data_IF_434353018475
#
_entry.id   IF_434353018475
#
_cell.length_a   1.000
_cell.length_b   1.000
_cell.length_c   1.000
_cell.angle_alpha   90.00
_cell.angle_beta   90.00
_cell.angle_gamma   90.00
#
_symmetry.space_group_name_H-M   'P 1'
#
loop_
_entity.id
_entity.type
_entity.pdbx_description
1 polymer ?
#
# COMPACT_ATOMS: atom_id res chain seq x y z
N UNK A 1 -15.47 5.84 38.70
CA UNK A 1 -13.79 5.70 39.70
C UNK A 1 -13.56 7.36 39.57
N UNK A 2 -13.15 8.07 40.15
CA UNK A 2 -13.04 9.22 40.47
C UNK A 2 -12.28 9.62 38.74
N UNK A 3 -12.14 10.65 38.04
CA UNK A 3 -11.09 11.30 37.27
C UNK A 3 -9.63 11.33 38.35
N UNK A 4 -8.41 11.15 37.72
CA UNK A 4 -7.43 12.04 38.30
C UNK A 4 -7.06 13.65 38.12
N UNK A 5 -6.31 14.59 38.98
CA UNK A 5 -6.17 15.47 38.62
C UNK A 5 -5.35 15.90 37.43
N UNK A 6 -5.39 16.57 36.39
CA UNK A 6 -4.64 17.41 35.55
C UNK A 6 -2.97 17.51 35.42
N UNK A 7 -2.27 17.54 37.22
CA UNK A 7 -1.05 17.41 37.24
C UNK A 7 -0.76 16.13 37.41
N UNK A 8 -1.41 14.70 37.41
CA UNK A 8 -1.07 13.75 37.93
C UNK A 8 -1.44 12.99 36.52
N UNK A 9 -1.98 13.48 35.89
CA UNK A 9 -2.95 12.30 34.46
C UNK A 9 -3.21 13.49 33.78
N UNK A 10 -2.64 13.88 32.84
CA UNK A 10 -3.26 15.32 31.54
C UNK A 10 -4.14 14.62 30.73
N UNK A 11 -3.54 12.88 30.52
CA UNK A 11 -4.93 12.44 29.58
C UNK A 11 -6.07 12.01 30.15
N UNK A 12 -6.08 11.47 31.20
CA UNK A 12 -7.23 11.09 31.81
C UNK A 12 -8.28 12.18 31.92
N UNK A 13 -7.49 12.99 32.81
CA UNK A 13 -7.99 14.26 33.28
C UNK A 13 -9.16 14.89 31.76
N UNK A 14 -8.28 14.95 30.67
CA UNK A 14 -9.01 15.47 29.72
C UNK A 14 -9.87 14.90 29.02
N UNK A 15 -9.82 13.59 28.58
CA UNK A 15 -10.50 12.31 27.70
C UNK A 15 -11.21 11.46 28.80
N UNK A 16 -10.65 11.35 30.05
CA UNK A 16 -10.91 10.15 31.17
C UNK A 16 -12.39 9.38 31.30
N UNK A 17 -13.00 10.58 30.73
CA UNK A 17 -15.13 10.64 30.61
C UNK A 17 -15.40 9.63 29.54
N UNK A 18 -14.64 10.53 27.96
CA UNK A 18 -14.65 9.74 26.88
C UNK A 18 -13.95 8.39 26.79
N UNK A 19 -12.76 8.55 27.52
CA UNK A 19 -12.41 6.91 27.63
C UNK A 19 -13.11 5.81 28.29
N UNK A 20 -14.04 6.18 29.54
CA UNK A 20 -14.36 5.22 30.10
C UNK A 20 -15.67 5.06 30.20
N UNK A 21 -16.31 5.19 29.01
CA UNK A 21 -18.29 5.68 28.04
C UNK A 21 -18.02 5.33 26.78
N UNK A 22 -16.66 5.22 25.92
CA UNK A 22 -16.93 4.85 24.77
C UNK A 22 -16.15 3.91 24.50
N UNK A 23 -16.59 2.64 23.88
CA UNK A 23 -16.87 1.49 23.35
C UNK A 23 -15.96 1.44 21.83
N UNK A 24 -15.29 0.37 21.38
CA UNK A 24 -14.43 0.71 20.46
C UNK A 24 -15.49 -0.39 19.47
N UNK A 25 -16.29 0.06 18.56
CA UNK A 25 -16.91 -0.45 17.70
C UNK A 25 -16.39 -2.08 17.07
N UNK A 26 -17.42 -3.14 17.11
CA UNK A 26 -16.89 -4.24 16.67
C UNK A 26 -16.29 -4.53 15.01
N UNK A 27 -16.37 -3.66 14.45
CA UNK A 27 -15.80 -3.53 13.04
C UNK A 27 -15.17 -2.49 12.75
N UNK A 28 -14.12 -1.74 14.34
CA UNK A 28 -12.88 -1.11 14.03
C UNK A 28 -12.12 -1.85 15.66
N UNK A 29 -10.58 -1.41 15.02
CA UNK A 29 -9.48 -1.99 16.08
C UNK A 29 -9.70 -0.52 17.04
N UNK A 30 -9.69 0.52 16.54
CA UNK A 30 -9.43 1.90 17.32
C UNK A 30 -10.02 2.77 16.86
N UNK A 31 -10.96 3.31 17.74
CA UNK A 31 -12.24 4.78 17.98
C UNK A 31 -10.97 6.29 18.53
N UNK A 32 -11.19 7.18 18.02
CA UNK A 32 -10.55 8.31 18.29
C UNK A 32 -10.99 9.67 17.79
N UNK A 33 -10.64 11.31 17.70
CA UNK A 33 -10.79 12.19 17.38
C UNK A 33 -10.59 11.88 15.63
N UNK A 34 -9.48 11.74 15.09
CA UNK A 34 -9.77 11.43 13.89
C UNK A 34 -10.34 10.31 13.06
N UNK A 35 -10.37 9.02 14.08
CA UNK A 35 -11.27 8.13 12.98
C UNK A 35 -12.68 8.86 13.16
N UNK A 36 -13.13 9.12 13.72
CA UNK A 36 -14.62 9.88 14.25
C UNK A 36 -14.78 10.97 12.93
N UNK A 37 -13.51 12.10 12.94
CA UNK A 37 -13.79 12.84 11.66
C UNK A 37 -13.66 12.28 10.60
N UNK A 38 -12.82 10.79 10.29
CA UNK A 38 -12.77 10.58 8.91
C UNK A 38 -13.78 9.76 8.60
N UNK A 39 -14.81 9.00 9.59
CA UNK A 39 -16.42 8.57 9.46
C UNK A 39 -17.08 9.21 8.85
N UNK A 40 -16.87 10.88 9.91
CA UNK A 40 -17.71 12.08 8.81
C UNK A 40 -17.78 12.22 7.92
N UNK A 41 -16.24 12.51 7.24
CA UNK A 41 -16.15 12.78 6.48
C UNK A 41 -16.43 11.66 4.89
N UNK A 42 -15.79 10.45 5.16
CA UNK A 42 -16.27 9.29 4.13
C UNK A 42 -17.99 9.46 4.10
N UNK A 43 -18.79 9.87 5.10
CA UNK A 43 -20.23 9.81 4.99
C UNK A 43 -20.83 10.75 3.78
N UNK A 44 -19.98 11.83 4.01
CA UNK A 44 -19.86 12.92 3.33
C UNK A 44 -19.99 12.60 1.48
N UNK A 45 -18.93 12.16 1.33
CA UNK A 45 -18.05 12.12 -0.04
C UNK A 45 -18.95 10.56 -0.77
N UNK A 46 -19.14 9.51 0.51
CA UNK A 46 -19.61 8.57 0.02
C UNK A 46 -21.08 8.69 -0.88
N UNK A 47 -21.76 10.03 -0.08
CA UNK A 47 -22.74 10.78 -0.83
C UNK A 47 -22.96 11.43 -2.01
N UNK A 48 -21.70 12.30 -1.91
CA UNK A 48 -21.87 12.86 -3.04
C UNK A 48 -21.05 12.07 -4.82
N UNK A 49 -20.34 10.89 -4.35
CA UNK A 49 -20.25 10.04 -4.96
C UNK A 49 -21.00 9.67 -6.06
N UNK A 50 -21.93 8.84 -5.30
CA UNK A 50 -22.93 8.50 -5.36
C UNK A 50 -24.39 9.41 -6.51
N UNK A 51 -24.18 10.68 -6.07
CA UNK A 51 -24.78 11.80 -7.19
C UNK A 51 -24.07 11.95 -8.12
N UNK A 52 -22.40 12.31 -8.26
CA UNK A 52 -21.76 12.46 -9.01
C UNK A 52 -22.21 11.64 -10.42
N UNK A 53 -21.95 9.84 -9.85
CA UNK A 53 -22.10 8.71 -10.59
C UNK A 53 -23.46 8.56 -11.47
N UNK A 54 -24.78 9.08 -10.58
CA UNK A 54 -25.91 9.10 -11.12
C UNK A 54 -26.34 10.11 -12.04
N UNK A 55 -25.36 11.16 -12.14
CA UNK A 55 -25.68 12.41 -13.50
C UNK A 55 -24.27 12.61 -13.74
N UNK A 56 -23.54 11.82 -15.11
CA UNK A 56 -22.63 11.62 -15.32
C UNK A 56 -22.38 12.58 -16.63
N UNK A 57 -21.13 13.33 -15.58
CA UNK A 57 -20.62 14.48 -16.75
C UNK A 57 -20.49 13.94 -18.35
N UNK A 58 -20.24 14.68 -19.67
CA UNK A 58 -20.18 14.27 -20.77
C UNK A 58 -18.45 13.73 -21.06
N UNK A 59 -17.68 14.77 -19.85
CA UNK A 59 -16.37 14.82 -19.96
C UNK A 59 -15.79 13.53 -19.50
N UNK A 60 -14.68 12.42 -19.34
CA UNK A 60 -14.48 12.02 -19.02
C UNK A 60 -13.34 12.31 -17.69
N UNK A 61 -13.62 13.17 -16.49
CA UNK A 61 -12.77 13.86 -15.52
C UNK A 61 -12.77 12.72 -14.26
N UNK A 62 -11.41 13.20 -13.86
CA UNK A 62 -10.82 12.03 -12.86
C UNK A 62 -11.63 12.12 -11.40
N UNK A 63 -12.74 12.73 -11.40
CA UNK A 63 -13.88 12.53 -10.29
C UNK A 63 -15.01 11.57 -10.98
N UNK A 64 -15.31 11.88 -12.14
CA UNK A 64 -15.99 11.00 -12.60
C UNK A 64 -15.66 9.57 -12.37
N UNK A 65 -14.36 9.34 -13.12
CA UNK A 65 -13.52 7.50 -12.82
C UNK A 65 -13.57 7.37 -11.31
N UNK A 66 -13.14 8.38 -10.58
CA UNK A 66 -13.46 7.84 -9.17
C UNK A 66 -14.94 7.66 -8.64
N UNK A 67 -15.80 8.17 -8.94
CA UNK A 67 -17.49 7.97 -8.74
C UNK A 67 -18.21 6.47 -9.43
N UNK A 68 -16.80 6.28 -10.77
CA UNK A 68 -17.37 4.87 -11.21
C UNK A 68 -16.82 3.85 -10.70
N UNK A 69 -15.30 3.90 -10.63
CA UNK A 69 -14.77 3.08 -9.47
C UNK A 69 -15.29 2.48 -8.06
N UNK A 70 -16.11 3.78 -7.34
CA UNK A 70 -17.01 3.59 -6.19
C UNK A 70 -17.97 2.44 -6.41
N UNK A 71 -18.64 2.78 -7.53
CA UNK A 71 -19.84 2.43 -7.61
C UNK A 71 -20.09 1.28 -7.80
N UNK A 72 -18.90 0.23 -8.57
CA UNK A 72 -18.26 -0.57 -8.87
C UNK A 72 -18.00 -1.36 -7.85
N UNK A 73 -17.14 -1.01 -6.98
CA UNK A 73 -16.66 -1.50 -5.59
C UNK A 73 -18.15 -1.48 -4.81
N UNK A 74 -19.02 -0.46 -4.73
CA UNK A 74 -20.26 -0.72 -3.91
C UNK A 74 -21.15 -1.61 -4.40
N UNK A 75 -20.89 -1.94 -5.47
CA UNK A 75 -21.72 -3.06 -6.57
C UNK A 75 -21.87 -4.21 -5.71
N UNK A 76 -22.99 -4.77 -4.38
CA UNK A 76 -22.30 -5.85 -3.52
C UNK A 76 -23.35 -7.40 -3.99
N UNK A 77 -24.34 -6.92 -5.26
CA UNK A 77 -25.10 -7.73 -5.98
C UNK A 77 -23.98 -8.44 -6.95
N UNK A 78 -23.39 -7.52 -7.65
CA UNK A 78 -22.73 -7.87 -9.16
C UNK A 78 -22.00 -8.57 -8.22
N UNK A 79 -20.79 -8.04 -7.19
CA UNK A 79 -19.64 -8.69 -6.49
C UNK A 79 -19.78 -10.13 -5.96
N UNK A 80 -20.91 -9.92 -5.22
CA UNK A 80 -21.40 -11.52 -4.92
C UNK A 80 -21.72 -12.69 -6.18
N UNK A 81 -22.83 -12.11 -6.83
CA UNK A 81 -22.46 -12.74 -8.11
C UNK A 81 -21.59 -13.94 -8.74
N UNK A 82 -20.46 -12.57 -8.67
CA UNK A 82 -19.43 -13.28 -9.90
C UNK A 82 -18.72 -14.24 -8.20
N UNK A 83 -18.50 -13.74 -7.17
CA UNK A 83 -17.38 -14.88 -6.19
C UNK A 83 -16.23 -14.90 -6.50
N UNK A 84 -15.58 -16.13 -6.71
CA UNK A 84 -14.31 -16.63 -7.14
C UNK A 84 -13.83 -16.18 -8.53
N UNK A 85 -15.00 -16.17 -9.40
CA UNK A 85 -15.05 -16.23 -10.99
C UNK A 85 -13.98 -15.50 -11.30
N UNK A 86 -14.26 -14.10 -11.55
CA UNK A 86 -12.85 -13.22 -11.74
C UNK A 86 -11.25 -13.47 -11.30
N UNK A 87 -10.86 -14.25 -10.55
CA UNK A 87 -9.82 -14.25 -10.15
C UNK A 87 -9.14 -15.97 -10.68
N UNK A 88 -10.03 -16.59 -10.65
CA UNK A 88 -9.63 -18.16 -11.34
C UNK A 88 -9.15 -18.27 -12.67
N UNK A 89 -8.91 -17.61 -13.61
CA UNK A 89 -8.19 -17.75 -14.29
C UNK A 89 -6.06 -17.48 -14.31
N UNK A 90 -6.37 -16.38 -13.34
CA UNK A 90 -5.05 -15.93 -12.81
C UNK A 90 -4.45 -17.33 -11.82
N UNK A 91 -5.29 -17.63 -11.10
CA UNK A 91 -4.93 -18.55 -10.04
C UNK A 91 -4.20 -20.06 -11.13
N UNK A 92 -4.89 -20.73 -11.97
CA UNK A 92 -5.20 -21.48 -13.06
C UNK A 92 -3.73 -20.99 -13.58
N UNK A 93 -3.29 -20.05 -13.76
CA UNK A 93 -1.93 -19.26 -14.62
C UNK A 93 -0.73 -19.89 -13.96
N UNK A 94 -0.74 -19.26 -12.38
CA UNK A 94 0.28 -19.51 -11.40
C UNK A 94 0.64 -20.90 -11.55
N UNK A 95 -0.41 -21.66 -11.18
CA UNK A 95 -0.53 -23.16 -10.96
C UNK A 95 0.06 -23.67 -12.28
N UNK A 96 -0.02 -23.27 -13.18
CA UNK A 96 0.35 -23.74 -14.10
C UNK A 96 1.31 -23.62 -14.35
N UNK A 97 2.81 -22.93 -13.75
CA UNK A 97 3.94 -22.80 -14.25
C UNK A 97 4.86 -23.33 -12.80
N UNK A 98 4.96 -24.43 -13.28
CA UNK A 98 5.45 -25.44 -12.62
C UNK A 98 6.72 -25.48 -12.66
N UNK A 99 7.80 -24.94 -12.65
CA UNK A 99 9.03 -24.22 -13.02
C UNK A 99 9.72 -23.05 -12.61
N UNK A 100 10.88 -22.97 -12.38
CA UNK A 100 11.24 -21.72 -12.75
C UNK A 100 11.28 -20.71 -14.07
N UNK A 101 12.14 -21.83 -14.71
CA UNK A 101 11.89 -21.75 -16.50
C UNK A 101 10.82 -21.30 -16.84
N UNK A 102 9.57 -21.81 -16.76
CA UNK A 102 8.06 -21.84 -17.06
C UNK A 102 8.18 -20.16 -16.29
N UNK A 103 8.27 -19.71 -14.77
CA UNK A 103 8.03 -18.56 -14.36
C UNK A 103 8.81 -17.49 -15.37
N UNK A 104 9.99 -17.93 -15.63
CA UNK A 104 10.67 -17.02 -16.50
C UNK A 104 9.97 -16.70 -17.43
N UNK A 105 10.18 -17.50 -18.25
CA UNK A 105 9.36 -17.33 -19.41
C UNK A 105 7.82 -16.37 -19.68
N UNK A 106 7.05 -16.86 -18.59
CA UNK A 106 6.26 -15.95 -18.93
C UNK A 106 5.80 -14.74 -18.11
N UNK A 107 7.26 -14.21 -17.72
CA UNK A 107 7.56 -13.04 -16.96
C UNK A 107 6.94 -11.79 -17.49
N UNK A 108 7.47 -11.42 -18.81
CA UNK A 108 6.78 -9.67 -19.31
C UNK A 108 5.64 -10.05 -19.38
N UNK A 109 4.10 -11.23 -19.55
CA UNK A 109 2.97 -11.26 -19.37
C UNK A 109 2.79 -11.16 -18.11
N UNK A 110 3.36 -11.93 -17.39
CA UNK A 110 2.80 -11.76 -15.56
C UNK A 110 3.42 -10.45 -14.84
N UNK A 111 4.09 -9.56 -15.34
CA UNK A 111 4.47 -7.79 -15.26
C UNK A 111 3.14 -7.36 -15.85
N UNK A 112 3.24 -7.60 -17.44
CA UNK A 112 2.05 -6.48 -18.12
C UNK A 112 0.57 -6.89 -17.36
N UNK A 113 0.59 -7.95 -16.69
CA UNK A 113 -1.18 -8.28 -16.30
C UNK A 113 -1.08 -8.10 -14.84
N UNK A 114 0.30 -7.55 -14.25
CA UNK A 114 -0.14 -7.39 -12.78
C UNK A 114 0.16 -8.53 -11.67
N UNK A 115 0.74 -9.38 -11.88
CA UNK A 115 0.31 -10.32 -11.49
C UNK A 115 1.65 -10.33 -10.20
N UNK A 116 1.84 -10.53 -8.77
CA UNK A 116 2.42 -10.84 -7.83
C UNK A 116 3.74 -10.99 -8.56
N UNK A 117 4.78 -9.96 -8.15
CA UNK A 117 6.33 -10.87 -8.36
C UNK A 117 7.61 -10.86 -7.49
N UNK A 118 8.31 -11.42 -7.42
CA UNK A 118 9.23 -11.03 -6.17
C UNK A 118 10.11 -9.72 -6.04
N UNK A 119 9.88 -9.34 -7.22
CA UNK A 119 10.35 -7.48 -6.98
C UNK A 119 8.66 -7.23 -7.76
N UNK A 120 8.93 -6.08 -6.48
CA UNK A 120 7.49 -4.63 -7.01
C UNK A 120 8.27 -3.59 -7.34
N UNK A 121 8.12 -2.83 -8.44
CA UNK A 121 8.94 -1.71 -8.83
C UNK A 121 8.03 -0.74 -8.37
N UNK A 122 8.63 0.38 -7.83
CA UNK A 122 8.27 1.49 -7.39
C UNK A 122 9.10 2.73 -8.04
N UNK A 123 8.70 4.22 -8.00
CA UNK A 123 9.40 5.46 -8.48
C UNK A 123 9.17 6.40 -7.53
N UNK A 124 10.08 7.24 -6.98
CA UNK A 124 10.38 8.02 -6.34
C UNK A 124 11.41 9.10 -6.78
N UNK A 125 11.94 10.13 -5.25
CA UNK A 125 12.87 10.85 -5.79
C UNK A 125 14.28 10.21 -5.70
N UNK A 126 15.46 10.18 -5.74
CA UNK A 126 16.24 9.56 -5.24
C UNK A 126 16.80 10.38 -4.14
N UNK A 127 17.68 9.55 -3.23
CA UNK A 127 17.86 10.13 -1.92
C UNK A 127 19.37 10.82 -2.12
N UNK A 128 19.70 10.50 -3.05
CA UNK A 128 21.24 11.30 -3.77
C UNK A 128 20.88 12.35 -4.44
N UNK A 129 19.89 12.47 -5.17
CA UNK A 129 19.30 13.54 -6.20
C UNK A 129 18.05 13.45 -6.20
N UNK A 130 17.43 14.56 -5.28
CA UNK A 130 16.10 15.02 -5.26
C UNK A 130 15.61 15.57 -5.95
N UNK A 131 16.07 15.57 -6.94
CA UNK A 131 15.27 16.33 -8.26
C UNK A 131 14.68 15.39 -9.62
N UNK A 132 15.79 14.29 -9.22
CA UNK A 132 15.00 13.22 -10.37
C UNK A 132 14.76 11.43 -9.76
N UNK A 133 13.87 11.03 -10.37
CA UNK A 133 12.93 10.21 -10.02
C UNK A 133 14.21 8.70 -10.09
N UNK A 134 13.91 7.68 -9.26
CA UNK A 134 14.91 6.54 -9.15
C UNK A 134 13.88 5.39 -9.34
N UNK A 135 14.03 4.44 -9.93
CA UNK A 135 13.49 2.80 -9.82
C UNK A 135 13.74 2.32 -8.61
N UNK A 136 13.00 2.04 -7.69
CA UNK A 136 13.14 1.33 -6.34
C UNK A 136 12.60 -0.05 -6.68
N UNK A 137 13.39 -1.13 -6.39
CA UNK A 137 12.74 -2.32 -6.45
C UNK A 137 12.75 -3.00 -5.16
N UNK A 138 11.25 -3.23 -4.63
CA UNK A 138 10.89 -3.92 -3.60
C UNK A 138 10.91 -5.31 -3.49
N UNK A 139 10.19 -5.98 -2.63
CA UNK A 139 10.28 -7.56 -2.05
C UNK A 139 9.06 -7.78 -1.17
N UNK A 140 8.55 -8.74 -1.05
CA UNK A 140 7.57 -9.45 -0.25
C UNK A 140 7.62 -8.96 1.06
N UNK A 141 7.01 -9.14 1.88
CA UNK A 141 6.70 -8.63 3.60
C UNK A 141 6.94 -10.11 3.81
N UNK A 142 6.81 -10.33 5.28
CA UNK A 142 6.61 -11.59 5.93
C UNK A 142 4.79 -11.55 6.30
N UNK A 143 4.91 -12.65 6.59
CA UNK A 143 3.48 -13.38 7.28
C UNK A 143 3.33 -12.54 8.91
N UNK A 144 4.89 -12.81 9.92
CA UNK A 144 4.55 -12.24 10.90
C UNK A 144 4.65 -10.67 10.93
N UNK A 145 4.64 -9.65 11.49
CA UNK A 145 4.29 -8.82 12.09
C UNK A 145 5.65 -7.75 11.70
N UNK A 146 6.79 -8.93 12.42
CA UNK A 146 8.35 -8.54 12.73
C UNK A 146 9.19 -9.40 12.23
N UNK A 147 10.32 -9.55 11.32
CA UNK A 147 10.86 -10.05 10.86
C UNK A 147 12.09 -10.79 12.19
N UNK A 148 11.60 -9.37 12.93
CA UNK A 148 12.73 -10.23 13.77
C UNK A 148 11.99 -11.49 14.91
N UNK A 149 10.79 -11.11 14.57
CA UNK A 149 9.87 -12.85 15.49
C UNK A 149 10.45 -14.11 14.70
N UNK A 150 11.19 -14.11 13.84
CA UNK A 150 11.97 -15.55 13.36
C UNK A 150 12.87 -15.73 14.16
N UNK A 151 13.08 -15.31 14.83
CA UNK A 151 14.54 -15.58 15.80
C UNK A 151 14.10 -16.47 16.97
N UNK A 152 12.59 -16.97 17.49
CA UNK A 152 12.00 -17.11 18.21
C UNK A 152 10.95 -18.00 17.51
N UNK A 153 11.23 -19.25 17.63
CA UNK A 153 9.69 -20.23 18.10
C UNK A 153 8.82 -20.24 19.22
N UNK A 154 8.41 -19.04 19.56
CA UNK A 154 7.20 -19.06 20.48
C UNK A 154 5.89 -19.29 20.16
N UNK A 155 5.36 -19.30 21.40
CA UNK A 155 3.38 -19.59 20.97
C UNK A 155 3.08 -18.80 20.43
N UNK A 156 3.19 -17.43 20.45
CA UNK A 156 2.72 -15.82 19.91
C UNK A 156 2.88 -16.30 18.19
N UNK A 157 4.27 -16.14 17.78
CA UNK A 157 4.33 -16.64 16.54
C UNK A 157 3.83 -17.96 15.82
N UNK A 158 3.52 -19.18 17.18
CA UNK A 158 3.02 -20.00 16.16
C UNK A 158 1.27 -19.83 15.90
N UNK A 159 0.91 -19.00 16.96
CA UNK A 159 -0.96 -18.81 17.12
C UNK A 159 -1.36 -17.59 15.64
N UNK A 160 -0.16 -17.00 15.38
CA UNK A 160 -0.28 -16.01 14.60
C UNK A 160 0.03 -16.68 12.84
N UNK A 161 1.06 -17.71 12.78
CA UNK A 161 0.66 -18.38 11.31
C UNK A 161 -0.14 -19.68 11.74
N UNK A 162 -0.75 -19.67 12.68
CA UNK A 162 -1.82 -20.49 12.54
C UNK A 162 -3.15 -19.26 12.29
N UNK A 163 -3.57 -18.51 12.46
CA UNK A 163 -4.02 -17.92 12.07
C UNK A 163 -4.26 -17.25 10.92
N UNK A 164 -2.94 -16.91 10.31
CA UNK A 164 -2.73 -17.12 8.87
C UNK A 164 -3.41 -18.12 8.10
N UNK A 165 -2.82 -19.66 8.18
CA UNK A 165 -2.60 -20.42 7.93
C UNK A 165 -4.32 -20.95 7.68
N UNK A 166 -4.77 -20.64 8.65
CA UNK A 166 -6.45 -20.84 8.52
C UNK A 166 -7.39 -20.32 7.46
N UNK A 167 -7.26 -18.93 7.41
CA UNK A 167 -7.11 -18.32 6.61
C UNK A 167 -7.39 -18.58 5.12
N UNK A 168 -5.72 -18.73 4.72
CA UNK A 168 -5.72 -18.49 3.47
C UNK A 168 -6.10 -20.06 3.04
N UNK A 169 -6.18 -21.01 4.00
CA UNK A 169 -6.59 -22.34 3.87
C UNK A 169 -8.23 -22.56 3.47
N UNK A 170 -8.91 -21.15 4.04
CA UNK A 170 -10.40 -21.49 3.91
C UNK A 170 -10.17 -20.38 2.46
N UNK A 171 -9.91 -19.65 2.52
CA UNK A 171 -9.17 -18.86 0.55
C UNK A 171 -9.50 -19.52 -0.28
N UNK A 172 -8.05 -20.63 -0.65
CA UNK A 172 -8.38 -21.34 -1.21
C UNK A 172 -9.39 -22.28 -1.39
N UNK A 173 -10.26 -22.87 -0.44
CA UNK A 173 -11.27 -23.59 -0.60
C UNK A 173 -11.96 -22.75 -1.60
N UNK A 174 -12.38 -21.94 -1.02
CA UNK A 174 -13.70 -21.14 -1.87
C UNK A 174 -13.02 -20.30 -3.43
N UNK A 175 -11.94 -20.38 -3.51
CA UNK A 175 -11.59 -20.58 -5.29
C UNK A 175 -11.25 -21.92 -5.80
N UNK A 176 -11.66 -23.15 -5.10
CA UNK A 176 -11.90 -24.67 -5.04
C UNK A 176 -10.79 -25.40 -5.62
N UNK A 177 -10.04 -24.88 -4.72
CA UNK A 177 -8.57 -25.69 -4.13
C UNK A 177 -8.91 -27.02 -3.09
N UNK A 178 -8.59 -28.38 -3.83
CA UNK A 178 -9.02 -29.49 -2.37
C UNK A 178 -8.31 -29.31 -1.24
N UNK A 179 -8.16 -30.31 -0.45
CA UNK A 179 -8.17 -30.52 0.81
C UNK A 179 -6.58 -30.13 0.69
N UNK A 180 -5.88 -31.00 -0.08
CA UNK A 180 -4.55 -31.94 -0.46
C UNK A 180 -3.69 -30.40 -0.52
N UNK A 181 -4.16 -29.83 -2.16
CA UNK A 181 -3.89 -28.29 -2.15
C UNK A 181 -3.85 -27.46 -1.83
N UNK A 182 -4.60 -27.34 -1.00
CA UNK A 182 -4.74 -26.23 0.47
C UNK A 182 -3.98 -26.68 1.04
N UNK A 183 -3.57 -27.89 2.30
CA UNK A 183 -2.25 -28.15 2.30
C UNK A 183 -1.12 -28.14 2.45
N UNK A 184 -0.88 -28.25 0.82
CA UNK A 184 0.28 -27.94 0.30
C UNK A 184 0.83 -26.99 0.43
N UNK A 185 0.11 -26.25 -0.48
CA UNK A 185 0.13 -24.45 -0.74
C UNK A 185 0.10 -23.57 0.51
N UNK A 186 0.05 -24.04 1.77
CA UNK A 186 0.29 -23.45 2.88
C UNK A 186 1.36 -23.51 3.42
N UNK A 187 1.50 -24.62 3.35
CA UNK A 187 2.83 -25.17 4.18
C UNK A 187 3.97 -24.90 2.99
N UNK A 188 3.98 -24.94 2.36
CA UNK A 188 5.10 -24.22 1.22
C UNK A 188 5.49 -22.84 1.17
N UNK A 189 4.15 -22.29 0.87
CA UNK A 189 4.39 -20.77 1.06
C UNK A 189 4.94 -20.39 2.53
N UNK A 190 4.79 -20.94 3.43
CA UNK A 190 5.72 -20.51 5.13
C UNK A 190 6.96 -20.86 5.21
N UNK A 191 7.16 -22.41 4.02
CA UNK A 191 8.67 -22.32 4.01
C UNK A 191 9.50 -21.41 2.97
N UNK A 192 8.78 -20.81 1.57
CA UNK A 192 9.59 -19.89 1.86
C UNK A 192 9.51 -18.35 2.52
N UNK A 193 8.31 -18.14 3.22
CA UNK A 193 8.56 -16.89 3.88
C UNK A 193 9.29 -16.86 5.38
N UNK A 194 9.38 -18.09 5.97
CA UNK A 194 10.51 -18.14 6.80
C UNK A 194 12.46 -18.26 6.13
N UNK A 195 12.01 -18.48 4.91
CA UNK A 195 13.57 -18.09 4.49
C UNK A 195 13.61 -16.93 3.91
N UNK A 196 12.34 -16.13 3.61
CA UNK A 196 12.19 -14.59 2.67
C UNK A 196 13.07 -13.36 4.37
N UNK A 197 12.25 -13.79 5.60
CA UNK A 197 12.43 -13.34 7.11
C UNK A 197 13.59 -13.31 6.94
N UNK A 198 14.77 -14.26 6.85
CA UNK A 198 16.00 -13.67 6.75
C UNK A 198 17.38 -12.70 6.32
N UNK A 199 16.04 -12.27 5.19
CA UNK A 199 16.34 -11.11 4.66
C UNK A 199 15.47 -9.64 4.81
N UNK A 200 15.09 -9.63 5.10
CA UNK A 200 14.09 -8.80 5.65
C UNK A 200 14.56 -7.78 7.52
N UNK A 201 14.69 -6.64 7.27
CA UNK A 201 15.07 -6.22 7.96
C UNK A 201 13.70 -5.80 9.47
N UNK A 202 14.30 -6.15 10.81
CA UNK A 202 13.30 -5.83 11.78
C UNK A 202 12.77 -4.23 11.98
N UNK A 203 11.82 -4.09 12.64
CA UNK A 203 10.64 -2.93 12.46
C UNK A 203 11.60 -2.04 12.83
N UNK A 204 12.80 -2.25 13.69
CA UNK A 204 13.10 -1.27 14.06
C UNK A 204 14.46 -0.38 12.80
N UNK A 205 14.66 -1.23 12.39
CA UNK A 205 15.52 -0.95 11.21
C UNK A 205 15.06 -0.13 10.29
N UNK A 206 13.71 -0.40 10.33
CA UNK A 206 12.87 0.38 8.97
C UNK A 206 12.44 2.10 9.61
N UNK A 207 12.87 2.01 10.54
CA UNK A 207 12.81 3.56 11.21
C UNK A 207 13.99 4.35 10.76
N UNK A 208 14.33 3.91 10.05
CA UNK A 208 15.80 5.03 9.81
C UNK A 208 16.06 5.02 8.60
N UNK A 209 15.91 5.91 7.50
CA UNK A 209 15.80 6.23 6.22
C UNK A 209 17.00 5.43 5.53
N UNK A 210 18.19 5.41 6.28
CA UNK A 210 19.51 4.67 5.93
C UNK A 210 19.10 3.53 5.34
N UNK A 211 18.04 2.89 5.68
CA UNK A 211 18.01 1.01 5.55
C UNK A 211 17.37 1.26 3.89
N UNK A 212 16.47 2.17 3.69
CA UNK A 212 16.37 2.37 2.20
C UNK A 212 16.63 2.70 1.22
N UNK A 213 18.42 3.10 1.47
CA UNK A 213 19.25 3.60 0.74
C UNK A 213 20.05 2.80 -0.08
N UNK A 214 20.19 1.69 -0.69
CA UNK A 214 20.63 0.63 -1.25
C UNK A 214 20.79 0.79 -2.43
N UNK A 215 21.69 2.16 -3.42
CA UNK A 215 21.74 2.47 -4.87
C UNK A 215 22.67 0.74 -5.19
N UNK A 216 22.60 0.11 -6.56
CA UNK A 216 22.93 -0.38 -7.30
C UNK A 216 23.03 -0.33 -8.38
N UNK A 217 23.85 -0.54 -9.55
CA UNK A 217 24.04 -0.42 -10.59
C UNK A 217 22.91 -1.14 -11.41
N UNK A 218 22.41 -0.91 -12.63
CA UNK A 218 21.76 -1.87 -13.86
C UNK A 218 22.41 -3.35 -13.71
N UNK A 219 23.45 -2.91 -13.69
CA UNK A 219 24.31 -4.47 -14.03
C UNK A 219 24.26 -4.98 -12.84
N UNK A 220 24.66 -4.63 -11.47
CA UNK A 220 24.55 -5.55 -10.03
C UNK A 220 22.87 -5.93 -10.28
N UNK A 221 21.80 -5.29 -10.35
CA UNK A 221 20.40 -5.94 -10.47
C UNK A 221 20.06 -6.75 -11.62
N UNK A 222 21.03 -6.66 -12.69
CA UNK A 222 20.78 -7.81 -13.64
C UNK A 222 21.83 -9.07 -13.14
N UNK A 223 22.64 -9.09 -12.46
CA UNK A 223 23.31 -10.29 -11.82
C UNK A 223 22.29 -10.90 -10.85
N UNK A 224 21.74 -9.88 -10.34
CA UNK A 224 20.73 -10.28 -8.94
C UNK A 224 19.45 -11.08 -9.40
N UNK A 225 18.77 -10.02 -10.50
CA UNK A 225 17.53 -10.63 -10.28
C UNK A 225 17.39 -11.23 -12.45
N UNK A 226 18.19 -11.08 -12.86
CA UNK A 226 18.37 -11.53 -14.40
C UNK A 226 18.20 -13.24 -14.38
N UNK A 227 18.32 -13.84 -13.86
CA UNK A 227 18.09 -15.35 -13.47
C UNK A 227 16.48 -15.50 -13.74
N UNK A 228 15.59 -14.48 -13.48
CA UNK A 228 13.96 -14.22 -13.61
C UNK A 228 13.61 -13.61 -14.52
N UNK A 229 14.43 -12.78 -15.20
CA UNK A 229 13.97 -11.97 -16.66
C UNK A 229 13.40 -10.56 -16.26
N UNK A 230 13.76 -10.53 -14.50
CA UNK A 230 12.80 -8.91 -14.30
C UNK A 230 13.35 -7.40 -14.76
N UNK A 231 14.53 -7.65 -14.74
CA UNK A 231 15.46 -6.29 -15.47
C UNK A 231 15.12 -6.37 -16.94
N UNK A 232 15.06 -7.11 -17.81
CA UNK A 232 14.76 -6.92 -19.08
C UNK A 232 13.25 -6.86 -19.43
N UNK A 233 12.48 -7.50 -18.54
CA UNK A 233 10.91 -7.02 -18.31
C UNK A 233 10.36 -5.45 -18.19
N UNK A 234 11.15 -5.44 -17.36
CA UNK A 234 10.79 -3.69 -16.74
C UNK A 234 11.85 -2.90 -17.32
N UNK A 235 13.12 -2.93 -18.33
CA UNK A 235 13.61 -2.06 -19.67
C UNK A 235 12.90 -1.83 -20.72
N UNK A 236 12.21 -3.22 -20.72
CA UNK A 236 11.11 -3.07 -22.15
C UNK A 236 9.92 -1.88 -22.08
N UNK A 237 9.57 -1.19 -20.36
CA UNK A 237 8.49 -0.73 -20.90
C UNK A 237 9.20 0.46 -20.07
N UNK A 238 10.33 1.14 -19.88
CA UNK A 238 10.74 2.51 -19.79
C UNK A 238 11.73 3.18 -20.98
N UNK A 239 11.54 4.42 -20.75
CA UNK A 239 11.94 4.97 -21.98
C UNK A 239 13.62 4.67 -22.12
N UNK A 240 14.44 4.65 -21.23
CA UNK A 240 15.83 3.94 -21.27
C UNK A 240 16.30 3.63 -19.93
N UNK A 241 17.04 2.16 -20.16
CA UNK A 241 18.15 1.62 -19.26
C UNK A 241 18.61 2.84 -18.33
N UNK A 242 18.01 3.00 -17.24
CA UNK A 242 18.88 3.16 -15.64
C UNK A 242 20.27 3.25 -15.59
N UNK A 243 20.83 4.26 -15.34
CA UNK A 243 22.42 3.40 -15.25
C UNK A 243 22.64 3.28 -13.27
N UNK A 244 21.13 3.52 -12.53
CA UNK A 244 21.43 3.47 -11.48
C UNK A 244 20.14 3.06 -10.52
N UNK A 245 19.75 1.95 -9.97
CA UNK A 245 18.51 1.65 -9.22
C UNK A 245 18.56 1.57 -7.32
N UNK A 246 17.47 1.48 -6.99
CA UNK A 246 18.08 1.17 -5.77
C UNK A 246 16.92 0.10 -4.82
N UNK A 247 17.34 -0.79 -4.10
CA UNK A 247 17.10 -1.80 -3.29
C UNK A 247 16.39 -1.18 -2.41
N UNK A 248 14.94 -1.64 -1.84
CA UNK A 248 14.64 -0.99 -0.53
C UNK A 248 14.84 -1.29 0.51
N UNK A 249 15.44 -2.24 0.98
CA UNK A 249 16.08 -3.46 2.03
C UNK A 249 17.65 -3.71 1.26
N UNK A 250 18.47 -3.43 1.99
CA UNK A 250 20.07 -4.34 2.10
C UNK A 250 20.03 -5.88 1.48
N UNK A 251 19.36 -6.70 2.06
CA UNK A 251 19.23 -7.91 1.74
C UNK A 251 18.69 -8.50 0.63
N UNK A 252 17.20 -8.23 0.45
CA UNK A 252 16.64 -9.15 -0.25
C UNK A 252 16.80 -9.27 -1.42
N UNK A 253 17.23 -8.17 -2.32
CA UNK A 253 17.36 -8.53 -3.76
C UNK A 253 19.06 -9.09 -3.58
N UNK A 254 19.57 -9.09 -3.37
CA UNK A 254 20.96 -9.48 -3.45
C UNK A 254 21.33 -11.29 -3.14
N UNK A 255 19.99 -11.54 -2.35
CA UNK A 255 19.79 -13.00 -1.68
C UNK A 255 18.78 -13.32 -2.85
N UNK A 256 18.21 -12.46 -3.68
CA UNK A 256 16.88 -13.29 -4.61
C UNK A 256 17.51 -14.63 -5.52
N UNK A 257 18.76 -14.82 -5.58
CA UNK A 257 19.21 -16.34 -6.53
C UNK A 257 18.97 -17.39 -5.26
N UNK A 258 18.99 -16.92 -4.11
CA UNK A 258 19.09 -18.16 -3.13
C UNK A 258 17.73 -18.44 -2.46
N UNK A 259 16.43 -17.17 -2.67
CA UNK A 259 15.24 -17.44 -1.82
C UNK A 259 14.65 -18.40 -3.25
N UNK A 260 14.67 -18.16 -4.20
CA UNK A 260 14.20 -18.73 -5.87
C UNK A 260 15.02 -19.38 -6.21
N UNK A 261 15.12 -20.69 -6.37
CA UNK A 261 16.06 -21.89 -7.53
C UNK A 261 15.05 -23.04 -8.08
N UNK A 262 15.46 -23.56 -8.61
CA UNK A 262 14.52 -24.58 -9.55
C UNK A 262 14.35 -25.62 -8.81
N UNK A 263 15.20 -25.89 -7.07
CA UNK A 263 14.66 -26.85 -6.12
C UNK A 263 13.88 -26.23 -4.98
N UNK A 264 13.54 -25.31 -4.95
CA UNK A 264 12.52 -24.17 -4.22
C UNK A 264 11.60 -23.73 -4.70
N UNK A 265 11.38 -23.69 -6.22
CA UNK A 265 10.23 -23.08 -7.07
C UNK A 265 9.29 -23.12 -6.04
N UNK A 266 8.64 -24.43 -5.86
CA UNK A 266 7.54 -24.91 -5.48
C UNK A 266 7.30 -24.01 -4.21
N UNK A 267 7.86 -23.53 -3.60
CA UNK A 267 7.23 -22.61 -2.27
C UNK A 267 7.42 -21.43 -2.93
N UNK A 268 8.03 -20.61 -3.27
CA UNK A 268 7.80 -19.45 -4.56
C UNK A 268 6.37 -19.41 -4.70
N UNK A 269 6.46 -20.53 -6.02
CA UNK A 269 4.96 -20.54 -6.62
C UNK A 269 3.48 -20.74 -5.45
N UNK A 270 3.96 -21.59 -4.48
CA UNK A 270 2.96 -21.29 -3.39
C UNK A 270 2.30 -19.85 -2.74
N UNK A 271 3.46 -19.43 -2.67
CA UNK A 271 3.24 -17.82 -1.84
C UNK A 271 3.30 -16.77 -2.78
N UNK A 272 3.29 -17.03 -4.16
CA UNK A 272 3.00 -16.30 -5.37
C UNK A 272 1.23 -16.65 -5.49
N UNK A 273 1.18 -17.63 -5.42
CA UNK A 273 -0.82 -18.04 -5.81
C UNK A 273 -1.48 -17.87 -4.68
N UNK A 274 -1.09 -17.85 -3.25
CA UNK A 274 -2.07 -16.97 -2.31
C UNK A 274 -1.54 -15.13 -2.04
N UNK A 275 -0.43 -14.78 -2.32
CA UNK A 275 -0.18 -13.27 -2.38
C UNK A 275 -1.30 -12.77 -3.67
N UNK A 276 -1.40 -13.43 -4.84
CA UNK A 276 -2.37 -12.76 -5.88
C UNK A 276 -3.89 -13.60 -5.62
N UNK A 277 -4.02 -14.57 -4.57
CA UNK A 277 -5.60 -14.86 -3.98
C UNK A 277 -5.72 -13.39 -3.30
N UNK A 278 -5.09 -13.22 -2.50
CA UNK A 278 -5.06 -12.27 -1.43
C UNK A 278 -5.34 -10.91 -1.90
N UNK A 279 -4.50 -10.46 -2.77
CA UNK A 279 -4.12 -9.27 -3.73
C UNK A 279 -5.26 -9.03 -4.45
N UNK A 280 -5.98 -10.11 -4.81
CA UNK A 280 -7.21 -10.24 -5.56
C UNK A 280 -9.00 -9.77 -4.85
N UNK A 281 -8.84 -10.74 -3.30
CA UNK A 281 -9.81 -10.87 -3.08
C UNK A 281 -10.63 -9.86 -2.14
N UNK A 282 -10.23 -8.66 -2.01
CA UNK A 282 -10.54 -7.52 -1.46
C UNK A 282 -11.55 -6.81 -3.01
N UNK A 283 -11.13 -7.27 -4.34
CA UNK A 283 -12.17 -6.73 -5.13
C UNK A 283 -13.11 -8.36 -5.49
N UNK A 284 -13.27 -9.01 -4.87
CA UNK A 284 -14.43 -10.08 -5.32
C UNK A 284 -15.73 -9.77 -4.58
N UNK A 285 -16.33 -11.00 -3.90
CA UNK A 285 -17.71 -11.06 -2.71
C UNK A 285 -17.31 -10.86 -1.62
N UNK A 286 -18.04 -10.04 -0.93
CA UNK A 286 -17.96 -9.87 0.14
C UNK A 286 -17.59 -10.75 1.45
N UNK A 287 -17.80 -12.20 0.63
CA UNK A 287 -17.32 -12.99 1.68
C UNK A 287 -15.52 -13.19 1.88
N UNK A 288 -15.70 -13.13 0.55
CA UNK A 288 -13.91 -13.40 0.12
C UNK A 288 -12.92 -11.85 0.63
N UNK A 289 -13.37 -10.39 0.80
CA UNK A 289 -12.78 -9.77 0.97
C UNK A 289 -12.96 -9.92 2.62
N UNK A 290 -13.86 -10.32 3.44
CA UNK A 290 -14.19 -10.47 4.87
C UNK A 290 -13.00 -11.78 5.24
N UNK A 291 -12.99 -12.66 4.45
CA UNK A 291 -11.83 -13.70 4.56
C UNK A 291 -10.32 -13.19 4.17
N UNK A 292 -10.24 -12.37 3.60
CA UNK A 292 -8.97 -11.94 3.20
C UNK A 292 -8.68 -10.96 4.46
N UNK A 293 -9.13 -10.40 5.04
CA UNK A 293 -8.55 -9.37 6.00
C UNK A 293 -8.49 -10.00 7.32
N UNK A 294 -8.93 -11.10 7.67
CA UNK A 294 -8.96 -12.36 9.03
C UNK A 294 -8.43 -11.67 9.63
N UNK A 295 -6.64 -12.55 8.78
CA UNK A 295 -5.28 -12.31 9.84
C UNK A 295 -5.17 -11.25 10.22
N UNK A 296 -5.42 -9.81 9.69
CA UNK A 296 -4.93 -8.45 10.03
C UNK A 296 -6.14 -8.28 11.48
N UNK A 297 -7.66 -8.67 11.50
CA UNK A 297 -8.39 -8.36 12.36
C UNK A 297 -7.83 -9.31 13.59
N UNK A 298 -7.47 -10.36 13.45
CA UNK A 298 -6.94 -11.46 14.70
C UNK A 298 -5.38 -10.59 15.18
N UNK A 299 -4.81 -10.59 14.49
CA UNK A 299 -3.85 -9.48 15.47
C UNK A 299 -4.14 -7.56 15.76
N UNK A 300 -5.35 -7.12 14.78
CA UNK A 300 -5.76 -6.22 15.99
C UNK A 300 -6.45 -6.47 16.77
N UNK A 301 -6.85 -7.63 16.74
CA UNK A 301 -7.76 -7.78 17.95
C UNK A 301 -9.74 -7.59 17.75
N UNK A 302 -9.77 -7.18 16.52
CA UNK A 302 -11.32 -6.46 15.92
C UNK A 302 -12.34 -7.81 15.48
N UNK A 303 -13.35 -7.71 15.98
CA UNK A 303 -14.41 -8.48 16.11
C UNK A 303 -14.31 -9.14 14.32
N UNK A 304 -15.17 -7.80 14.24
CA UNK A 304 -16.17 -7.58 12.85
C UNK A 304 -15.37 -7.02 11.43
N UNK A 305 -15.40 -7.89 10.40
CA UNK A 305 -14.99 -7.53 9.18
C UNK A 305 -15.68 -5.30 9.19
N UNK A 306 -14.65 -4.31 8.57
CA UNK A 306 -15.23 -3.18 8.31
C UNK A 306 -16.28 -3.25 7.68
N UNK A 307 -17.09 -2.15 7.62
CA UNK A 307 -18.25 -1.99 6.95
C UNK A 307 -18.04 -1.97 5.49
N UNK A 308 -19.60 -2.27 4.72
CA UNK A 308 -19.54 -2.76 3.15
C UNK A 308 -19.25 -1.43 2.12
N UNK A 309 -19.46 0.14 3.11
CA UNK A 309 -19.37 1.18 2.18
C UNK A 309 -17.91 1.36 2.55
N UNK A 310 -17.57 1.41 4.04
CA UNK A 310 -15.88 2.26 4.25
C UNK A 310 -14.94 0.89 3.18
N UNK A 311 -15.40 0.15 3.13
CA UNK A 311 -14.70 -0.80 1.78
C UNK A 311 -14.62 -0.29 0.46
N UNK A 312 -15.61 -0.30 0.41
CA UNK A 312 -16.09 0.48 -0.94
C UNK A 312 -15.44 1.98 -1.53
N UNK A 313 -15.38 2.93 -0.45
CA UNK A 313 -14.69 4.01 -0.55
C UNK A 313 -13.10 3.59 -0.61
N UNK A 314 -12.22 3.08 0.20
CA UNK A 314 -11.35 2.63 0.30
C UNK A 314 -10.56 1.70 -1.07
N UNK A 315 -11.40 1.62 -1.87
CA UNK A 315 -11.21 0.97 -2.91
C UNK A 315 -10.78 2.05 -3.78
N UNK A 316 -11.97 3.24 -3.97
CA UNK A 316 -11.63 4.11 -4.73
C UNK A 316 -10.65 5.34 -3.94
N UNK A 317 -10.27 5.44 -3.09
CA UNK A 317 -9.29 6.57 -2.68
C UNK A 317 -8.05 5.19 -3.37
N UNK A 318 -7.53 4.28 -2.95
CA UNK A 318 -6.18 3.44 -3.55
C UNK A 318 -5.96 4.37 -5.08
N UNK A 319 -6.94 4.61 -5.71
CA UNK A 319 -6.32 5.43 -6.95
C UNK A 319 -6.95 6.58 -7.29
N UNK A 320 -7.56 7.17 -6.52
CA UNK A 320 -8.50 8.56 -6.60
C UNK A 320 -8.77 9.56 -5.51
N UNK A 321 -7.49 9.30 -4.34
CA UNK A 321 -7.75 10.07 -3.20
C UNK A 321 -7.55 11.49 -3.53
N UNK A 322 -6.27 11.55 -4.68
CA UNK A 322 -6.22 13.38 -4.63
C UNK A 322 -7.41 13.95 -5.28
N UNK A 323 -8.35 13.17 -6.08
CA UNK A 323 -9.57 13.83 -6.40
C UNK A 323 -10.15 13.73 -6.12
N UNK A 324 -10.27 12.73 -5.27
CA UNK A 324 -11.91 12.89 -3.88
C UNK A 324 -11.08 13.89 -3.45
N UNK A 325 -10.40 14.41 -2.65
CA UNK A 325 -9.16 15.31 -1.99
C UNK A 325 -9.91 16.38 -2.19
N UNK A 326 -9.21 16.51 -3.49
CA UNK A 326 -9.37 18.19 -4.62
C UNK A 326 -10.83 18.74 -4.06
N UNK A 327 -11.63 17.16 -4.30
CA UNK A 327 -12.97 17.90 -4.37
C UNK A 327 -13.94 18.31 -2.78
N UNK A 328 -13.07 17.34 -2.34
CA UNK A 328 -13.42 17.71 -0.59
C UNK A 328 -13.46 18.90 -0.13
N UNK A 329 -12.08 19.27 -0.62
CA UNK A 329 -11.19 20.74 -0.40
C UNK A 329 -12.23 21.97 -0.78
N UNK A 330 -11.81 21.46 -2.61
CA UNK A 330 -13.00 22.97 -3.07
C UNK A 330 -14.34 22.96 -2.78
N UNK A 331 -15.50 22.06 -2.11
CA UNK A 331 -16.19 21.64 -1.33
C UNK A 331 -16.88 22.25 -0.36
N UNK A 332 -15.92 21.45 0.55
CA UNK A 332 -15.96 21.86 2.37
C UNK A 332 -14.93 22.66 3.00
N UNK A 333 -13.88 23.12 2.79
CA UNK A 333 -12.92 23.72 2.95
C UNK A 333 -12.98 25.42 2.75
N UNK A 334 -13.46 26.08 3.14
CA UNK A 334 -13.88 27.50 3.05
C UNK A 334 -12.44 28.76 2.80
N UNK A 335 -12.45 29.20 2.18
CA UNK A 335 -11.40 30.08 1.85
C UNK A 335 -10.21 30.86 2.63
N UNK A 336 -11.44 31.56 3.81
CA UNK A 336 -11.27 32.14 4.77
C UNK A 336 -11.05 30.99 6.25
N UNK A 337 -10.76 29.72 6.08
CA UNK A 337 -10.22 28.66 7.08
C UNK A 337 -8.92 28.52 6.10
N UNK A 338 -8.87 28.32 5.08
CA UNK A 338 -7.30 28.27 4.27
C UNK A 338 -6.43 29.41 4.28
N UNK A 339 -6.96 30.73 4.27
CA UNK A 339 -6.16 31.45 4.55
C UNK A 339 -5.57 32.07 6.23
N UNK A 340 -6.63 31.65 7.41
CA UNK A 340 -6.50 31.64 8.56
C UNK A 340 -5.07 30.67 8.88
N UNK A 341 -5.53 29.39 8.60
CA UNK A 341 -3.89 28.04 9.01
C UNK A 341 -2.64 28.31 8.07
N UNK A 342 -2.66 29.09 6.84
CA UNK A 342 -1.83 29.38 5.78
C UNK A 342 -0.92 30.28 7.31
N UNK A 343 -1.72 31.65 7.53
CA UNK A 343 -1.21 32.00 8.49
C UNK A 343 -0.37 31.91 9.47
N UNK A 344 -1.12 30.78 10.19
CA UNK A 344 -0.69 30.61 11.55
C UNK A 344 0.55 29.60 11.05
N UNK A 345 0.86 28.96 10.52
CA UNK A 345 1.76 27.64 10.01
C UNK A 345 2.89 28.75 9.43
N UNK A 346 3.17 29.82 9.09
CA UNK A 346 3.72 30.91 8.80
C UNK A 346 4.36 31.53 10.06
N UNK A 347 3.32 31.76 10.84
CA UNK A 347 3.93 32.16 12.51
C UNK A 347 4.75 31.10 12.92
N UNK A 348 3.94 29.53 12.83
CA UNK A 348 4.90 28.88 13.75
C UNK A 348 6.37 28.51 13.09
N UNK A 349 6.69 28.57 11.95
CA UNK A 349 8.15 28.44 11.11
C UNK A 349 8.70 29.91 11.33
N UNK A 350 8.18 30.97 11.96
CA UNK A 350 9.07 32.17 11.94
C UNK A 350 9.40 31.73 13.94
N UNK A 351 8.81 31.22 14.48
CA UNK A 351 8.99 30.90 16.06
C UNK A 351 9.83 30.06 15.97
N UNK A 352 9.77 28.84 14.95
CA UNK A 352 10.13 28.08 14.90
C UNK A 352 12.18 28.50 14.93
N UNK A 353 12.37 29.53 13.79
CA UNK A 353 13.92 30.07 13.44
C UNK A 353 13.92 30.62 14.61
N UNK A 354 13.30 31.49 15.57
CA UNK A 354 13.44 32.44 16.88
C UNK A 354 13.69 31.15 17.75
N UNK A 355 13.35 29.76 17.69
CA UNK A 355 14.22 28.93 18.75
C UNK A 355 15.54 28.38 18.08
N UNK A 356 15.43 28.28 17.12
CA UNK A 356 16.76 28.11 16.28
C UNK A 356 18.01 28.67 16.64
N UNK A 357 17.68 30.06 16.98
CA UNK A 357 18.49 31.00 17.28
C UNK A 357 18.98 31.24 18.50
N UNK A 358 18.09 31.08 19.04
CA UNK A 358 18.57 30.81 20.56
C UNK A 358 18.82 29.45 21.38
N UNK A 359 19.25 28.29 20.35
CA UNK A 359 19.33 27.32 20.94
C UNK A 359 21.02 27.57 21.10
N UNK A 360 21.56 26.83 22.40
CA UNK A 360 22.71 26.65 22.92
C UNK A 360 23.54 25.66 22.90
N UNK A 361 22.55 24.35 21.87
CA UNK A 361 23.92 23.03 21.82
C UNK A 361 24.24 23.20 20.80
N UNK A 362 23.48 23.63 19.54
CA UNK A 362 23.47 23.64 18.04
C UNK A 362 25.22 24.32 17.83
N UNK A 363 26.23 23.64 17.39
CA UNK A 363 27.29 24.85 16.41
C UNK A 363 26.68 25.95 15.57
N UNK A 364 27.46 26.93 15.53
CA UNK A 364 27.20 27.60 14.37
C UNK A 364 26.79 27.35 13.25
N UNK A 365 27.66 26.25 13.01
CA UNK A 365 27.12 26.17 11.15
C UNK A 365 26.12 24.82 11.06
N UNK A 366 26.07 24.31 12.07
CA UNK A 366 24.75 23.54 11.73
C UNK A 366 23.58 24.20 11.78
N UNK A 367 23.67 25.61 12.98
CA UNK A 367 22.38 26.05 13.16
C UNK A 367 22.07 26.94 11.89
N UNK A 368 23.07 27.06 10.91
CA UNK A 368 23.10 27.72 9.69
C UNK A 368 22.01 26.97 8.52
N UNK A 369 22.67 25.89 8.39
CA UNK A 369 21.92 24.61 7.94
C UNK A 369 20.28 24.44 8.67
N UNK A 370 20.02 24.21 9.43
CA UNK A 370 18.90 24.20 10.14
C UNK A 370 17.60 25.72 9.66
N UNK A 371 18.01 26.67 9.95
CA UNK A 371 17.37 27.77 9.27
C UNK A 371 17.33 27.69 7.69
N UNK A 372 18.60 27.39 7.03
CA UNK A 372 18.26 27.28 5.52
C UNK A 372 17.23 26.32 5.36
N UNK A 373 16.81 25.05 5.46
CA UNK A 373 16.10 24.46 5.26
C UNK A 373 14.56 24.79 6.10
N UNK A 374 14.33 25.27 7.01
CA UNK A 374 13.28 26.20 7.36
C UNK A 374 12.79 27.61 6.13
N UNK A 375 14.13 28.28 5.57
CA UNK A 375 13.54 28.88 4.48
C UNK A 375 13.35 28.54 2.90
N UNK A 376 13.43 27.07 3.16
CA UNK A 376 13.49 26.49 1.43
C UNK A 376 11.89 25.46 1.69
N UNK A 377 11.34 25.01 3.18
CA UNK A 377 9.90 24.49 2.90
C UNK A 377 9.07 24.87 2.44
N UNK A 378 8.26 24.39 1.79
CA UNK A 378 7.03 24.46 0.70
C UNK A 378 6.03 23.83 1.58
N UNK A 379 5.08 24.68 1.37
CA UNK A 379 3.44 24.35 2.08
C UNK A 379 2.56 23.96 0.95
N UNK A 380 2.02 22.52 1.21
CA UNK A 380 0.87 22.00 0.81
C UNK A 380 -0.22 21.74 1.22
N UNK A 381 -1.57 22.98 1.06
CA UNK A 381 -2.30 23.49 2.14
C UNK A 381 -3.36 23.39 1.27
N UNK A 382 -4.18 22.30 2.40
CA UNK A 382 -5.28 21.87 2.07
C UNK A 382 -5.71 20.89 0.53
N UNK A 383 -5.63 21.23 -0.76
CA UNK A 383 -5.69 20.34 -1.46
C UNK A 383 -5.06 21.12 -2.74
N UNK A 384 -4.87 19.97 -3.60
CA UNK A 384 -3.89 20.70 -4.56
C UNK A 384 -4.64 22.01 -5.67
N UNK A 385 -4.16 22.31 -6.19
CA UNK A 385 -4.74 23.40 -7.13
C UNK A 385 -5.10 22.78 -8.47
N UNK A 386 -4.22 22.19 -8.89
CA UNK A 386 -3.95 21.08 -10.13
C UNK A 386 -3.86 19.64 -9.63
N UNK A 387 -4.38 18.82 -10.08
CA UNK A 387 -4.29 16.95 -10.12
C UNK A 387 -2.81 16.85 -10.90
N UNK A 388 -2.20 16.04 -10.24
CA UNK A 388 -1.20 15.41 -10.82
C UNK A 388 -1.10 14.99 -11.59
N UNK A 389 0.15 14.82 -13.00
CA UNK A 389 -0.38 14.30 -14.02
C UNK A 389 -0.71 12.59 -14.21
N UNK A 390 -0.29 12.07 -13.53
CA UNK A 390 -0.91 10.52 -13.29
C UNK A 390 -2.27 10.28 -13.43
N UNK A 391 -3.25 11.28 -12.75
CA UNK A 391 -5.19 11.45 -13.09
C UNK A 391 -5.26 11.76 -14.32
N UNK A 392 -4.53 12.04 -15.14
CA UNK A 392 -4.80 12.33 -16.84
C UNK A 392 -4.75 10.98 -17.71
N UNK A 393 -3.64 10.19 -17.34
CA UNK A 393 -4.02 8.93 -17.52
C UNK A 393 -4.73 7.64 -17.03
N UNK A 394 -5.40 7.95 -15.82
CA UNK A 394 -6.60 6.95 -15.36
C UNK A 394 -7.88 6.67 -16.11
N UNK A 395 -8.36 5.95 -16.58
CA UNK A 395 -9.13 5.56 -17.02
C UNK A 395 -10.22 4.68 -16.61
N UNK A 396 -11.55 4.37 -15.91
CA UNK A 396 -12.53 3.58 -15.45
C UNK A 396 -13.20 3.43 -16.40
N UNK A 397 -13.37 2.30 -17.42
CA UNK A 397 -14.20 1.69 -17.95
C UNK A 397 -15.14 0.77 -17.62
N UNK A 398 -16.37 2.09 -18.41
CA UNK A 398 -18.02 1.94 -17.28
C UNK A 398 -18.42 0.15 -17.28
N UNK A 399 -18.31 -0.86 -18.50
CA UNK A 399 -18.70 -1.77 -18.37
C UNK A 399 -18.27 -2.92 -17.53
N UNK A 400 -17.06 -2.55 -17.10
CA UNK A 400 -16.26 -3.93 -16.53
C UNK A 400 -16.54 -4.15 -15.26
N UNK A 401 -16.10 -5.51 -14.86
CA UNK A 401 -16.41 -5.59 -13.51
C UNK A 401 -14.92 -5.30 -12.65
N UNK A 402 -15.33 -5.18 -11.24
CA UNK A 402 -14.12 -4.39 -10.10
C UNK A 402 -13.16 -5.18 -10.45
N UNK A 403 -12.53 -6.74 -10.17
CA UNK A 403 -11.31 -6.96 -10.43
C UNK A 403 -10.61 -6.40 -11.84
N UNK A 404 -11.70 -6.53 -12.84
CA UNK A 404 -10.54 -6.44 -14.31
C UNK A 404 -10.36 -4.34 -14.09
N UNK A 405 -11.26 -4.16 -13.91
CA UNK A 405 -10.85 -2.43 -13.75
C UNK A 405 -9.83 -2.13 -12.74
N UNK A 406 -9.86 -2.74 -11.74
CA UNK A 406 -8.32 -2.82 -10.66
C UNK A 406 -6.95 -2.80 -11.43
N UNK A 407 -7.17 -4.08 -12.12
CA UNK A 407 -5.60 -4.44 -12.96
C UNK A 407 -5.51 -4.03 -13.77
N UNK A 408 -6.66 -2.99 -14.67
CA UNK A 408 -6.42 -1.90 -15.63
C UNK A 408 -5.80 -0.96 -14.92
N UNK A 409 -5.86 -0.21 -13.75
CA UNK A 409 -5.48 1.08 -12.97
C UNK A 409 -4.29 0.71 -12.64
N UNK A 410 -4.05 -0.54 -11.93
CA UNK A 410 -2.31 -0.80 -11.66
C UNK A 410 -2.24 -0.64 -12.86
N UNK A 411 -2.19 -1.06 -13.91
CA UNK A 411 -1.55 -1.57 -15.68
C UNK A 411 -0.88 0.15 -15.21
N UNK A 412 -2.13 1.04 -15.55
CA UNK A 412 -2.16 2.67 -15.99
C UNK A 412 -0.66 3.42 -15.14
N UNK A 413 -0.88 2.95 -13.96
CA UNK A 413 -0.24 3.92 -12.69
C UNK A 413 1.42 3.05 -13.13
N UNK A 414 1.30 1.51 -13.05
CA UNK A 414 2.99 0.85 -13.15
C UNK A 414 3.56 1.70 -14.70
N UNK A 415 2.68 1.86 -15.56
CA UNK A 415 3.00 2.80 -17.10
C UNK A 415 3.72 3.58 -17.23
N UNK A 416 2.76 4.75 -16.47
CA UNK A 416 3.04 5.66 -15.93
C UNK A 416 4.39 6.37 -15.14
N UNK A 417 4.46 5.53 -14.26
CA UNK A 417 5.97 5.77 -13.25
C UNK A 417 7.07 4.85 -13.69
N UNK A 418 6.98 4.44 -14.77
CA UNK A 418 8.19 3.39 -15.18
C UNK A 418 8.44 4.31 -16.36
N UNK A 419 7.46 5.56 -17.26
CA UNK A 419 7.86 6.50 -17.97
C UNK A 419 8.54 7.95 -17.06
N UNK A 420 8.39 7.85 -15.38
CA UNK A 420 8.81 8.47 -14.86
C UNK A 420 10.48 8.08 -14.39
N UNK A 421 10.68 7.48 -14.90
CA UNK A 421 12.26 7.09 -14.51
C UNK A 421 13.24 7.74 -14.84
N UNK A 422 13.64 8.38 -14.15
CA UNK A 422 14.90 9.54 -14.69
C UNK A 422 14.49 10.49 -15.08
N UNK A 423 13.20 10.59 -15.03
CA UNK A 423 13.13 12.24 -14.93
C UNK A 423 12.80 13.06 -14.07
N UNK A 424 12.84 14.33 -14.26
CA UNK A 424 12.74 15.53 -13.06
C UNK A 424 11.29 15.06 -12.15
N UNK A 425 11.74 15.27 -10.92
CA UNK A 425 10.45 15.25 -10.03
C UNK A 425 9.38 16.17 -9.97
N UNK A 426 7.93 16.14 -9.98
CA UNK A 426 6.96 16.97 -10.20
C UNK A 426 7.04 17.22 -8.50
N UNK A 427 6.96 18.28 -8.45
CA UNK A 427 6.67 18.96 -7.18
C UNK A 427 5.54 19.91 -6.49
#
# INVERSE_FOLDING_TARGET
MSLPRIQDDLYMAVNGTWQQTTVIPPDKSVVSADSDLTDSIRIKLVADLKKINAAPQAADSPLQNAARLFAKANDKVRRNQLGMTPVRARLDKIAGLKTLAQFRAALPKLLAEQYVLPVSPYVDADMHDAAHNILNLGGPATILPDAAMYQTDDAENAADLAAWSKMVATLLGEAGFDQTAQAHYVAAAKSFDRRLAAFIPANVDFAVDSTFDNPLTWTEFVEDAGFLGIPEALAAKMPQTPTKVNAVVPAYLPHLSTLITEANYPEWQAWMLISELLACADYLSDDSRQLAGQYDRFLAGQPEPEAWEKHAFGVANDYFDDAIGQYYGQTYFGADAKADITAMVKEILQQYQVQLEHNTWLSPATKQKAIRKLATMKIKMGYPDQLFPLYATLHVEPEADLLPTILQLSQQTQDFWLQQVGQPVDR
#
